data_IF_479970795249
#
_entry.id   IF_479970795249
#
_cell.length_a   1.000
_cell.length_b   1.000
_cell.length_c   1.000
_cell.angle_alpha   90.00
_cell.angle_beta   90.00
_cell.angle_gamma   90.00
#
_symmetry.space_group_name_H-M   'P 1'
#
loop_
_entity.id
_entity.type
_entity.pdbx_description
1 polymer ?
#
# COMPACT_ATOMS: atom_id res chain seq x y z
N UNK A 1 -1.29 -33.43 -28.73
CA UNK A 1 -2.20 -34.37 -28.42
C UNK A 1 -1.81 -34.68 -26.73
N UNK A 2 -2.29 -34.32 -26.01
CA UNK A 2 -3.82 -33.93 -25.18
C UNK A 2 -3.96 -33.37 -23.67
N UNK A 3 -4.82 -32.37 -24.17
CA UNK A 3 -5.01 -31.84 -22.56
C UNK A 3 -5.48 -32.48 -21.43
N UNK A 4 -5.34 -31.72 -20.16
CA UNK A 4 -6.30 -31.86 -19.32
C UNK A 4 -5.47 -32.43 -17.75
N UNK A 5 -6.10 -31.83 -16.07
CA UNK A 5 -6.80 -31.05 -15.87
C UNK A 5 -7.01 -30.61 -14.94
N UNK A 6 -6.87 -29.59 -13.83
CA UNK A 6 -7.41 -29.07 -12.59
C UNK A 6 -7.19 -29.54 -11.48
N UNK A 7 -6.75 -29.48 -10.37
CA UNK A 7 -7.21 -29.45 -8.97
C UNK A 7 -6.51 -28.01 -7.89
N UNK A 8 -8.04 -27.53 -7.53
CA UNK A 8 -8.18 -28.07 -6.26
C UNK A 8 -7.59 -27.43 -5.54
N UNK A 9 -7.60 -26.77 -4.27
CA UNK A 9 -8.49 -26.35 -3.40
C UNK A 9 -8.20 -25.52 -2.12
N UNK A 10 -9.18 -24.87 -1.95
CA UNK A 10 -8.72 -24.02 -0.51
C UNK A 10 -8.47 -24.87 0.96
N UNK A 11 -7.91 -24.04 1.52
CA UNK A 11 -7.69 -24.32 2.76
C UNK A 11 -7.80 -23.27 4.09
N UNK A 12 -9.44 -23.31 4.45
CA UNK A 12 -10.16 -22.98 5.93
C UNK A 12 -10.08 -23.63 7.10
N UNK A 13 -9.37 -23.07 7.81
CA UNK A 13 -9.47 -23.40 9.60
C UNK A 13 -8.33 -24.32 10.21
N UNK A 14 -7.87 -23.62 11.25
CA UNK A 14 -8.01 -24.00 13.29
C UNK A 14 -7.43 -22.28 13.89
N UNK A 15 -8.08 -22.08 14.99
CA UNK A 15 -8.98 -22.41 15.91
C UNK A 15 -9.55 -21.86 16.87
N UNK A 16 -10.06 -22.63 18.25
CA UNK A 16 -10.96 -22.27 18.67
C UNK A 16 -10.93 -21.59 19.60
N UNK A 17 -12.12 -20.80 20.46
CA UNK A 17 -13.06 -20.90 21.86
C UNK A 17 -11.89 -20.14 23.32
N UNK A 18 -12.51 -19.08 23.88
CA UNK A 18 -12.60 -18.78 25.13
C UNK A 18 -13.62 -18.11 25.86
N UNK A 19 -14.64 -18.54 25.85
CA UNK A 19 -15.47 -18.95 26.94
C UNK A 19 -15.78 -17.38 27.78
N UNK A 20 -17.10 -17.42 27.88
CA UNK A 20 -18.08 -17.32 28.82
C UNK A 20 -18.00 -17.01 29.99
N UNK A 21 -18.65 -15.46 30.76
CA UNK A 21 -18.94 -14.52 31.86
C UNK A 21 -19.77 -14.08 31.79
N UNK A 22 -20.66 -13.09 32.05
CA UNK A 22 -21.68 -13.44 33.55
C UNK A 22 -22.97 -12.97 33.76
N UNK A 23 -23.61 -13.48 34.79
CA UNK A 23 -24.57 -12.95 35.15
C UNK A 23 -25.19 -11.46 35.17
N UNK A 24 -25.85 -10.79 34.67
CA UNK A 24 -27.35 -10.66 35.48
C UNK A 24 -27.59 -9.84 37.21
N UNK A 25 -28.13 -8.44 36.42
CA UNK A 25 -29.01 -7.57 37.67
C UNK A 25 -29.67 -6.86 37.22
N UNK A 26 -30.96 -6.50 37.10
CA UNK A 26 -31.67 -5.24 37.17
C UNK A 26 -31.95 -4.49 38.71
N UNK A 27 -32.84 -2.98 38.69
CA UNK A 27 -33.88 -2.92 38.60
C UNK A 27 -34.60 -1.35 37.90
N UNK A 28 -36.02 -1.33 37.64
CA UNK A 28 -36.86 -0.60 37.54
C UNK A 28 -37.16 0.62 38.52
N UNK A 29 -38.00 1.74 38.49
CA UNK A 29 -39.06 2.24 37.23
C UNK A 29 -39.68 3.76 37.13
N UNK A 30 -40.40 3.74 36.51
CA UNK A 30 -41.62 5.08 36.39
C UNK A 30 -41.94 5.75 35.36
N UNK A 31 -43.28 6.06 35.08
CA UNK A 31 -44.04 6.33 34.22
C UNK A 31 -44.25 7.18 33.65
N UNK A 32 -45.23 7.34 32.44
CA UNK A 32 -46.38 8.25 31.88
C UNK A 32 -45.70 9.45 31.10
N UNK A 33 -45.85 9.97 29.84
CA UNK A 33 -46.76 10.80 29.49
C UNK A 33 -46.46 11.20 28.30
N UNK A 34 -47.46 11.30 27.24
CA UNK A 34 -47.70 11.39 25.73
C UNK A 34 -48.15 13.14 25.76
N UNK A 35 -48.30 13.79 24.18
CA UNK A 35 -47.36 14.30 23.70
C UNK A 35 -47.23 15.69 23.14
N UNK A 36 -46.31 16.18 22.89
CA UNK A 36 -46.52 17.54 22.68
C UNK A 36 -45.14 18.15 21.21
N UNK A 37 -45.83 17.75 20.47
CA UNK A 37 -45.80 19.01 19.19
C UNK A 37 -44.82 19.98 19.19
N UNK A 38 -43.99 19.86 18.32
CA UNK A 38 -42.69 21.07 17.23
C UNK A 38 -42.50 20.92 16.05
N UNK A 39 -42.85 21.56 15.35
CA UNK A 39 -42.73 21.27 13.71
C UNK A 39 -41.08 21.49 12.63
N UNK A 40 -41.09 21.44 11.90
CA UNK A 40 -39.55 21.13 11.02
C UNK A 40 -38.74 21.98 11.06
N UNK A 41 -37.61 20.89 11.68
CA UNK A 41 -36.56 22.17 11.32
C UNK A 41 -36.01 21.53 9.72
N UNK A 42 -35.58 22.85 8.94
CA UNK A 42 -34.98 22.99 7.41
C UNK A 42 -34.04 22.47 7.36
N UNK A 43 -33.50 21.57 6.79
CA UNK A 43 -32.69 20.83 6.01
C UNK A 43 -31.37 21.90 6.02
N UNK A 44 -30.14 21.95 6.77
CA UNK A 44 -28.84 22.16 5.88
C UNK A 44 -28.88 21.90 4.52
N UNK A 45 -27.93 22.67 3.89
CA UNK A 45 -27.40 22.83 2.53
C UNK A 45 -26.79 21.57 2.74
N UNK A 46 -26.70 20.45 1.62
CA UNK A 46 -25.75 20.04 0.83
C UNK A 46 -24.80 20.66 0.13
N UNK A 47 -23.67 20.53 1.19
CA UNK A 47 -22.35 21.26 0.90
C UNK A 47 -22.07 20.51 -0.34
N UNK A 48 -22.15 21.30 -1.57
CA UNK A 48 -21.77 20.46 -3.34
C UNK A 48 -20.15 19.57 -2.94
N UNK A 49 -20.47 18.43 -3.11
CA UNK A 49 -19.83 16.94 -3.48
C UNK A 49 -18.94 17.88 -4.52
N UNK A 50 -17.96 18.49 -4.92
CA UNK A 50 -16.55 19.08 -5.69
C UNK A 50 -15.58 17.62 -4.93
N UNK A 51 -15.35 16.94 -5.28
CA UNK A 51 -14.61 16.84 -6.68
C UNK A 51 -15.00 15.04 -7.42
N UNK A 52 -15.87 15.11 -8.11
CA UNK A 52 -15.52 13.79 -9.14
C UNK A 52 -13.81 13.67 -9.40
N UNK A 53 -13.26 12.34 -9.11
CA UNK A 53 -11.99 12.24 -9.13
C UNK A 53 -11.74 12.56 -10.97
N UNK A 54 -11.27 13.78 -10.76
CA UNK A 54 -10.44 14.19 -12.06
C UNK A 54 -9.52 13.21 -12.74
N UNK A 55 -9.96 12.53 -13.96
CA UNK A 55 -8.38 12.20 -14.79
C UNK A 55 -7.92 13.54 -14.81
N UNK A 56 -7.06 14.40 -14.38
CA UNK A 56 -6.47 15.30 -15.04
C UNK A 56 -5.71 14.71 -15.94
N UNK A 57 -5.87 15.20 -17.32
CA UNK A 57 -5.61 15.31 -18.66
C UNK A 57 -3.96 14.88 -18.90
N UNK A 58 -3.73 13.73 -18.62
CA UNK A 58 -2.66 13.00 -19.85
C UNK A 58 -1.44 13.10 -19.12
N UNK A 59 -1.04 13.60 -17.88
CA UNK A 59 0.67 12.88 -17.54
C UNK A 59 0.89 11.64 -17.72
N UNK A 60 1.30 11.30 -19.33
CA UNK A 60 1.95 10.26 -19.43
C UNK A 60 2.85 9.81 -18.28
N UNK A 61 2.96 8.54 -18.17
CA UNK A 61 3.78 7.85 -17.42
C UNK A 61 5.10 8.04 -17.93
N UNK A 62 6.44 8.49 -17.65
CA UNK A 62 7.43 8.93 -18.52
C UNK A 62 8.29 7.70 -18.48
N UNK A 63 7.96 6.13 -18.18
CA UNK A 63 8.76 4.93 -18.83
C UNK A 63 9.11 5.11 -16.84
N UNK A 64 9.45 3.40 -17.10
CA UNK A 64 10.70 3.06 -16.02
C UNK A 64 11.81 3.59 -15.81
N UNK A 65 12.65 4.15 -14.71
CA UNK A 65 13.77 4.49 -14.76
C UNK A 65 15.06 3.55 -15.24
N UNK A 66 15.39 4.37 -15.73
CA UNK A 66 16.79 3.42 -16.35
C UNK A 66 18.24 4.73 -16.16
N UNK A 67 17.96 5.39 -15.34
CA UNK A 67 19.05 6.23 -14.85
C UNK A 67 20.01 5.50 -13.96
N UNK A 68 21.06 6.09 -13.51
CA UNK A 68 21.64 6.06 -12.07
C UNK A 68 21.01 7.16 -11.14
N UNK A 69 21.29 6.89 -9.81
CA UNK A 69 20.51 7.62 -8.74
C UNK A 69 21.22 7.58 -7.48
N UNK A 70 21.23 8.28 -6.40
CA UNK A 70 21.37 8.19 -4.85
C UNK A 70 20.18 7.64 -4.18
N UNK A 71 20.64 6.28 -3.79
CA UNK A 71 19.48 5.83 -2.42
C UNK A 71 19.73 6.43 -1.01
N UNK A 72 18.34 6.93 -1.15
CA UNK A 72 18.55 7.89 0.27
C UNK A 72 17.33 7.27 1.30
N UNK A 73 17.53 7.57 2.66
CA UNK A 73 16.95 7.30 3.90
C UNK A 73 16.16 8.55 4.15
N UNK A 74 15.54 9.45 3.83
CA UNK A 74 15.04 10.35 5.01
C UNK A 74 13.72 10.69 4.78
N UNK A 75 13.19 9.65 5.76
CA UNK A 75 11.37 9.81 5.93
C UNK A 75 11.07 11.11 7.43
N UNK A 76 10.31 11.85 6.50
CA UNK A 76 9.76 12.84 7.46
C UNK A 76 8.28 12.82 7.44
N UNK A 77 7.78 13.21 8.76
CA UNK A 77 6.32 13.29 9.22
C UNK A 77 5.81 14.74 9.03
N UNK A 78 5.98 15.30 7.42
CA UNK A 78 5.83 16.46 6.86
C UNK A 78 4.33 16.48 6.51
N UNK A 79 3.66 15.07 5.74
CA UNK A 79 2.82 14.69 5.54
C UNK A 79 3.42 15.05 3.72
N UNK A 80 4.70 15.09 3.27
CA UNK A 80 5.00 14.81 2.02
C UNK A 80 5.75 13.52 1.95
N UNK A 81 5.11 12.59 0.79
CA UNK A 81 5.93 11.57 0.07
C UNK A 81 7.97 11.34 0.49
N UNK A 82 8.59 11.04 0.94
CA UNK A 82 9.97 10.90 1.28
C UNK A 82 10.33 9.20 1.40
N UNK A 83 12.00 9.33 0.57
CA UNK A 83 12.73 7.82 0.18
C UNK A 83 12.53 7.64 2.08
N UNK A 84 12.38 6.12 1.82
CA UNK A 84 12.10 5.46 3.17
C UNK A 84 10.98 5.53 3.60
N UNK A 85 9.58 5.62 2.92
CA UNK A 85 8.63 5.64 2.95
C UNK A 85 7.55 4.33 2.22
N UNK A 86 6.87 3.54 2.26
CA UNK A 86 6.42 2.71 1.96
C UNK A 86 4.84 3.62 0.93
N UNK A 87 4.46 3.81 0.23
CA UNK A 87 3.46 4.72 -0.17
C UNK A 87 2.94 3.54 -1.11
N UNK A 88 1.09 4.02 -1.24
CA UNK A 88 0.26 3.24 -2.25
C UNK A 88 0.36 4.37 -3.37
N UNK A 89 0.92 3.94 -4.71
CA UNK A 89 0.29 4.45 -6.01
C UNK A 89 0.11 3.87 -6.91
N UNK A 90 -1.07 4.00 -7.48
CA UNK A 90 -1.09 3.84 -9.34
C UNK A 90 0.28 3.29 -9.82
N UNK A 91 0.40 1.68 -10.18
CA UNK A 91 1.92 1.46 -10.79
C UNK A 91 1.50 0.50 -12.48
N UNK A 92 1.88 1.77 -13.73
CA UNK A 92 1.35 0.74 -14.45
C UNK A 92 1.96 -0.82 -14.92
N UNK A 93 1.44 -0.96 -15.55
CA UNK A 93 1.80 -2.88 -16.54
C UNK A 93 2.87 -2.50 -17.41
N UNK A 94 4.33 -3.37 -17.32
CA UNK A 94 4.69 -3.57 -17.97
C UNK A 94 4.64 -3.37 -19.56
N UNK A 95 4.03 -4.01 -20.19
CA UNK A 95 3.16 -4.84 -21.35
C UNK A 95 2.24 -3.61 -21.96
N UNK A 96 1.41 -2.39 -21.25
CA UNK A 96 0.68 -1.70 -21.15
C UNK A 96 0.97 -0.31 -20.47
N UNK A 97 1.04 0.98 -20.25
CA UNK A 97 1.76 1.56 -19.37
C UNK A 97 0.35 2.69 -19.10
N UNK A 98 -0.66 2.34 -19.80
CA UNK A 98 -1.83 3.06 -20.00
C UNK A 98 -3.17 2.25 -19.10
N UNK A 99 -2.39 0.52 -18.30
CA UNK A 99 -3.26 0.19 -17.40
C UNK A 99 -2.54 -0.30 -16.27
N UNK A 100 -2.61 -0.19 -15.28
CA UNK A 100 -1.88 -0.42 -14.03
C UNK A 100 -3.34 -0.66 -13.01
N UNK A 101 -2.51 -0.71 -11.77
CA UNK A 101 -3.81 -0.75 -10.28
C UNK A 101 -2.81 -0.48 -8.99
N UNK A 102 -3.44 -0.02 -8.14
CA UNK A 102 -2.49 0.12 -7.05
C UNK A 102 -1.76 -0.85 -6.05
N UNK A 103 -0.53 -0.34 -5.80
CA UNK A 103 0.32 -1.45 -5.38
C UNK A 103 1.54 -0.20 -4.05
N UNK A 104 1.52 -1.38 -2.98
CA UNK A 104 2.77 -0.42 -2.01
C UNK A 104 3.84 -0.13 -3.10
N UNK A 105 4.59 0.53 -2.59
CA UNK A 105 5.80 0.92 -3.52
C UNK A 105 7.03 1.72 -2.33
N UNK A 106 8.00 1.58 -2.35
CA UNK A 106 8.98 1.58 -1.36
C UNK A 106 9.62 2.83 -1.89
N UNK A 107 9.56 3.91 -1.65
CA UNK A 107 10.64 5.01 -2.51
C UNK A 107 11.87 5.26 -1.49
N UNK A 108 12.55 5.44 -2.31
CA UNK A 108 14.30 4.89 -2.13
C UNK A 108 14.98 6.13 -3.11
N UNK A 109 14.62 7.04 -3.90
CA UNK A 109 15.15 8.24 -4.08
C UNK A 109 14.42 9.27 -4.88
N UNK A 110 15.13 10.28 -5.66
CA UNK A 110 14.42 11.04 -6.23
C UNK A 110 15.34 11.11 -7.74
N UNK A 111 15.12 11.80 -8.83
CA UNK A 111 14.77 11.93 -10.05
C UNK A 111 14.43 13.22 -10.76
N UNK A 112 14.83 14.48 -10.76
CA UNK A 112 14.19 15.52 -11.09
C UNK A 112 12.76 15.66 -10.52
N UNK A 113 11.77 16.01 -10.58
CA UNK A 113 10.40 15.77 -10.05
C UNK A 113 10.01 14.85 -9.74
N UNK A 114 10.08 13.46 -9.99
CA UNK A 114 10.03 12.35 -9.20
C UNK A 114 10.48 11.66 -8.32
N UNK A 115 9.81 11.11 -7.64
CA UNK A 115 10.36 10.10 -6.98
C UNK A 115 10.47 8.59 -7.32
N UNK A 116 11.43 8.11 -7.19
CA UNK A 116 12.13 6.56 -7.24
C UNK A 116 11.14 5.80 -6.06
N UNK A 117 11.12 4.78 -6.87
CA UNK A 117 10.58 3.35 -6.32
C UNK A 117 10.43 2.03 -6.57
N UNK A 118 10.42 1.61 -6.08
CA UNK A 118 10.54 -0.72 -5.71
C UNK A 118 9.22 -0.64 -5.41
N UNK A 119 8.67 -1.52 -6.75
CA UNK A 119 7.27 -1.89 -6.14
C UNK A 119 7.64 -2.98 -4.87
N UNK A 120 6.35 -2.87 -4.15
CA UNK A 120 6.33 -4.34 -3.16
C UNK A 120 5.63 -5.50 -3.96
N UNK A 121 5.55 -6.83 -3.64
CA UNK A 121 4.80 -7.62 -3.81
C UNK A 121 4.61 -9.21 -2.71
N UNK A 122 3.42 -9.27 -2.03
CA UNK A 122 3.44 -10.41 -1.41
C UNK A 122 3.18 -11.54 -2.12
N UNK A 123 3.79 -11.83 -3.06
CA UNK A 123 3.69 -13.12 -3.55
C UNK A 123 5.50 -13.67 -3.32
N UNK A 124 5.60 -14.49 -2.67
CA UNK A 124 6.69 -15.29 -2.47
C UNK A 124 7.59 -15.34 -3.69
N UNK A 125 8.78 -14.52 -4.30
CA UNK A 125 9.48 -14.58 -4.99
C UNK A 125 11.36 -14.97 -4.68
N UNK A 126 11.37 -14.84 -3.12
CA UNK A 126 12.96 -15.38 -3.08
C UNK A 126 12.87 -16.88 -2.48
N UNK A 127 13.42 -17.76 -3.24
CA UNK A 127 13.08 -18.90 -2.76
C UNK A 127 13.99 -19.36 -1.56
N UNK A 128 13.30 -19.99 -1.12
CA UNK A 128 14.43 -20.65 0.76
C UNK A 128 15.66 -20.32 0.65
N UNK A 129 16.38 -20.98 -0.51
CA UNK A 129 17.40 -21.88 -0.59
C UNK A 129 18.33 -20.85 -1.63
N UNK A 130 17.77 -19.27 -2.15
CA UNK A 130 18.33 -18.78 -3.26
C UNK A 130 18.33 -17.38 -2.81
N UNK A 131 19.55 -16.58 -3.14
CA UNK A 131 19.85 -15.24 -3.01
C UNK A 131 19.61 -14.59 -4.69
N UNK A 132 18.40 -13.79 -3.83
CA UNK A 132 17.95 -13.10 -5.46
C UNK A 132 18.18 -12.21 -5.84
N UNK A 133 18.48 -11.85 -7.18
CA UNK A 133 19.28 -10.74 -7.30
C UNK A 133 17.59 -9.25 -7.77
N UNK A 134 16.88 -9.77 -7.75
CA UNK A 134 15.82 -9.15 -8.57
C UNK A 134 14.48 -9.19 -7.18
N UNK A 135 14.74 -9.68 -6.03
CA UNK A 135 13.89 -9.65 -5.06
C UNK A 135 14.72 -9.17 -3.89
N UNK A 136 13.90 -8.57 -2.78
CA UNK A 136 14.44 -8.78 -1.31
C UNK A 136 13.44 -8.42 -0.48
N UNK A 137 13.07 -9.91 0.76
CA UNK A 137 12.46 -10.01 1.33
C UNK A 137 12.05 -8.88 2.65
N UNK A 138 11.25 -7.90 3.20
CA UNK A 138 11.03 -6.89 3.86
C UNK A 138 10.21 -7.55 5.19
N UNK A 139 9.44 -8.39 5.20
CA UNK A 139 8.59 -9.61 5.92
C UNK A 139 7.54 -8.31 5.83
N UNK A 140 6.68 -8.98 6.88
CA UNK A 140 5.21 -7.77 7.11
C UNK A 140 5.47 -6.37 7.58
N UNK A 141 4.62 -5.81 7.27
CA UNK A 141 4.82 -4.08 7.97
C UNK A 141 3.28 -3.53 7.69
N UNK A 142 3.39 -2.52 8.24
CA UNK A 142 2.44 -1.56 8.35
C UNK A 142 1.25 -1.01 7.02
N UNK A 143 2.68 -0.95 5.93
CA UNK A 143 1.83 -0.85 4.66
C UNK A 143 0.51 -1.85 4.09
N UNK A 144 1.00 -3.15 4.66
CA UNK A 144 -0.49 -4.09 4.18
C UNK A 144 -1.33 -3.96 5.32
N UNK A 145 -2.43 -3.92 5.04
CA UNK A 145 -3.34 -4.27 6.29
C UNK A 145 -3.88 -5.56 6.79
N UNK A 146 -3.23 -6.51 6.06
CA UNK A 146 -3.46 -8.28 6.38
C UNK A 146 -2.14 -8.63 6.82
N UNK A 147 -1.17 -7.82 6.94
CA UNK A 147 0.13 -8.08 7.64
C UNK A 147 0.78 -8.78 6.67
N UNK A 148 0.39 -8.69 5.51
CA UNK A 148 1.46 -10.57 4.80
C UNK A 148 2.65 -9.93 4.37
N UNK A 149 3.77 -10.99 4.40
CA UNK A 149 5.07 -10.73 4.26
C UNK A 149 5.32 -10.02 2.65
N UNK A 150 5.65 -9.09 2.43
CA UNK A 150 6.00 -8.60 1.00
C UNK A 150 7.88 -8.38 0.65
N UNK A 151 7.90 -8.15 -0.04
CA UNK A 151 9.24 -8.81 -1.12
C UNK A 151 9.12 -7.15 -2.03
N UNK A 152 10.29 -6.56 -1.83
CA UNK A 152 11.07 -5.61 -3.19
C UNK A 152 11.28 -5.75 -3.86
N UNK A 153 10.72 -5.52 -5.00
CA UNK A 153 11.43 -5.58 -6.75
C UNK A 153 12.17 -4.82 -6.99
N UNK A 154 13.59 -5.26 -6.91
CA UNK A 154 14.66 -4.28 -7.23
C UNK A 154 14.95 -4.11 -9.25
N UNK A 155 14.78 -5.04 -9.85
CA UNK A 155 14.87 -4.85 -11.43
C UNK A 155 13.80 -3.73 -11.95
N UNK A 156 12.70 -3.52 -11.55
CA UNK A 156 12.24 -1.93 -11.89
C UNK A 156 11.95 -1.50 -11.09
N UNK A 157 12.38 0.16 -11.46
CA UNK A 157 12.26 1.14 -10.76
C UNK A 157 11.05 1.92 -11.25
N UNK A 158 9.65 1.95 -10.93
CA UNK A 158 8.79 3.29 -11.03
C UNK A 158 9.43 4.58 -10.95
N UNK A 159 8.83 5.44 -12.11
CA UNK A 159 8.86 6.99 -11.44
C UNK A 159 7.32 7.72 -10.74
N UNK A 160 7.45 8.32 -10.04
CA UNK A 160 6.13 8.01 -9.20
C UNK A 160 6.07 9.98 -9.05
N UNK A 161 4.94 10.89 -9.78
CA UNK A 161 5.15 11.79 -8.94
C UNK A 161 4.47 12.12 -7.77
N UNK A 162 5.11 13.03 -6.70
CA UNK A 162 4.59 13.16 -5.51
C UNK A 162 2.58 13.61 -5.14
N UNK A 163 2.57 14.17 -6.15
CA UNK A 163 1.16 14.54 -5.99
C UNK A 163 -0.08 13.62 -6.70
N UNK A 164 0.73 12.37 -7.49
CA UNK A 164 0.21 11.03 -7.84
C UNK A 164 0.09 10.08 -6.51
N UNK A 165 0.77 10.23 -5.48
CA UNK A 165 1.25 9.08 -4.10
C UNK A 165 -0.98 9.49 -3.72
N UNK A 166 -1.12 8.17 -3.06
CA UNK A 166 -2.23 8.06 -1.99
C UNK A 166 -1.19 8.64 -0.68
N UNK A 167 -2.24 9.13 -0.21
CA UNK A 167 -1.55 9.28 1.48
C UNK A 167 -1.58 8.41 2.46
N UNK A 168 -1.77 7.03 2.19
CA UNK A 168 -1.70 5.82 2.95
C UNK A 168 -0.26 4.95 2.85
N UNK A 169 0.76 4.68 3.90
CA UNK A 169 1.59 4.58 3.65
C UNK A 169 2.78 4.35 5.19
N UNK A 170 3.97 3.81 5.10
CA UNK A 170 4.02 3.51 6.67
C UNK A 170 5.92 3.89 6.46
N UNK A 171 6.29 4.15 7.18
CA UNK A 171 7.89 4.31 7.11
C UNK A 171 8.64 3.23 7.60
N UNK A 172 9.41 2.58 6.58
CA UNK A 172 10.09 1.60 6.64
C UNK A 172 11.43 1.17 7.73
N UNK A 173 11.51 0.56 8.80
CA UNK A 173 12.22 0.14 9.23
C UNK A 173 13.97 0.77 8.46
N UNK A 174 15.33 1.53 9.05
CA UNK A 174 16.31 1.34 8.66
C UNK A 174 17.20 0.67 7.93
N UNK A 175 17.11 -0.70 8.88
CA UNK A 175 17.77 -1.73 8.57
C UNK A 175 17.37 -2.62 7.29
N UNK A 176 16.03 -2.49 7.59
CA UNK A 176 15.23 -3.37 6.06
C UNK A 176 15.28 -2.57 5.14
N UNK A 177 15.47 -1.55 4.81
CA UNK A 177 15.97 -0.07 4.10
C UNK A 177 17.16 -0.16 3.37
N UNK A 178 18.19 -0.46 4.65
CA UNK A 178 19.15 -0.16 3.60
C UNK A 178 20.12 -1.84 3.31
N UNK A 179 19.11 -3.07 3.58
CA UNK A 179 18.74 -4.03 2.83
C UNK A 179 18.59 -3.57 1.05
N UNK A 180 17.16 -3.10 0.81
CA UNK A 180 17.31 -2.54 -0.45
C UNK A 180 17.96 -2.16 -1.06
N UNK A 181 18.61 -1.01 0.14
CA UNK A 181 19.74 0.09 -1.08
C UNK A 181 20.95 -0.58 -1.54
N UNK A 182 21.88 -1.88 -0.55
CA UNK A 182 22.42 -2.59 -1.00
C UNK A 182 22.24 -3.41 -2.26
N UNK A 183 21.24 -3.80 -2.42
CA UNK A 183 20.11 -4.61 -3.88
C UNK A 183 20.12 -3.68 -4.93
N UNK A 184 20.01 -2.42 -4.57
CA UNK A 184 20.03 -1.48 -5.68
C UNK A 184 21.48 -1.20 -6.17
N UNK A 185 22.46 -0.78 -4.99
CA UNK A 185 23.86 -0.19 -5.59
C UNK A 185 24.35 -1.55 -6.69
N UNK A 186 24.48 -2.99 -6.09
CA UNK A 186 24.52 -4.49 -6.39
C UNK A 186 24.50 -4.36 -8.11
N UNK A 187 22.80 -3.87 -8.16
CA UNK A 187 22.35 -4.05 -9.23
C UNK A 187 22.44 -3.26 -10.18
N UNK A 188 22.37 -2.03 -9.54
CA UNK A 188 21.95 -0.61 -11.25
C UNK A 188 23.31 -0.12 -10.61
N UNK A 189 24.14 0.39 -9.79
CA UNK A 189 25.64 0.97 -9.80
C UNK A 189 25.29 2.22 -9.14
N UNK A 190 24.02 2.74 -8.63
CA UNK A 190 23.62 3.61 -7.88
C UNK A 190 24.50 3.92 -6.28
N UNK A 191 24.54 4.96 -5.64
CA UNK A 191 24.71 5.80 -4.27
C UNK A 191 24.33 5.68 -3.34
#
# INVERSE_FOLDING_TARGET
MVLNLRSLQDAVRTGLRALRNAARTSPAPGPDSSPGRAAPVPGNARLPAAARGGAVDGDVYPGDFQGRSSVRYAPRPDGEPDPGEVVWAWVPYEEDHSRGKDRPVLLVGRSGSYLLGVMLTSRDRVPESAVSQDYVDLGAGAWDRQGRASEARLDRIVQLRPDAIRREGAVLDRARFDTVAAGLRSRHGWT
#
